data_IF_338529431151
#
_entry.id   IF_338529431151
#
_cell.length_a   1.000
_cell.length_b   1.000
_cell.length_c   1.000
_cell.angle_alpha   90.00
_cell.angle_beta   90.00
_cell.angle_gamma   90.00
#
_symmetry.space_group_name_H-M   'P 1'
#
loop_
_entity.id
_entity.type
_entity.pdbx_description
1 polymer ?
#
# COMPACT_ATOMS: atom_id res chain seq x y z
N UNK A 1 -27.95 13.19 -4.84
CA UNK A 1 -27.68 13.22 -3.96
C UNK A 1 -26.77 11.77 -3.52
N UNK A 2 -25.69 11.72 -3.44
CA UNK A 2 -24.48 10.75 -3.82
C UNK A 2 -24.53 10.31 -2.88
N UNK A 3 -25.04 9.14 -2.22
CA UNK A 3 -24.85 8.31 -0.41
C UNK A 3 -23.57 8.66 -0.68
N UNK A 4 -23.21 9.15 0.51
CA UNK A 4 -21.41 9.36 1.19
C UNK A 4 -20.90 8.17 1.64
N UNK A 5 -21.39 7.13 1.53
CA UNK A 5 -20.85 5.90 2.32
C UNK A 5 -19.89 4.91 1.77
N UNK A 6 -20.08 4.81 0.49
CA UNK A 6 -19.19 4.04 -0.34
C UNK A 6 -17.85 4.63 -1.30
N UNK A 7 -17.24 5.49 -0.85
CA UNK A 7 -15.99 6.21 -1.61
C UNK A 7 -14.82 5.80 -0.71
N UNK A 8 -13.60 5.22 -2.02
CA UNK A 8 -11.98 5.85 -1.05
C UNK A 8 -11.78 6.88 -1.50
N UNK A 9 -10.98 7.93 -0.56
CA UNK A 9 -10.03 9.04 -0.65
C UNK A 9 -8.82 8.45 -1.08
N UNK A 10 -8.25 9.13 -1.75
CA UNK A 10 -6.81 8.95 -2.71
C UNK A 10 -6.20 10.85 -2.55
N UNK A 11 -5.06 10.58 -1.98
CA UNK A 11 -4.04 11.93 -1.78
C UNK A 11 -2.99 11.56 -2.50
N UNK A 12 -2.52 11.83 -3.64
CA UNK A 12 -1.55 11.93 -4.47
C UNK A 12 -0.26 13.05 -4.36
N UNK A 13 0.90 12.70 -4.11
CA UNK A 13 1.78 13.69 -3.72
C UNK A 13 2.78 13.63 -4.69
N UNK A 14 2.95 14.26 -5.92
CA UNK A 14 3.79 14.32 -7.03
C UNK A 14 4.92 14.99 -6.85
N UNK A 15 5.97 15.07 -7.92
CA UNK A 15 6.69 15.96 -7.83
C UNK A 15 6.56 17.30 -8.33
N UNK A 16 5.16 17.85 -8.57
CA UNK A 16 5.16 19.37 -8.82
C UNK A 16 3.10 19.35 -8.63
N UNK A 17 2.50 18.65 -8.09
CA UNK A 17 1.29 18.79 -7.45
C UNK A 17 0.73 18.12 -6.26
N UNK A 18 0.19 18.20 -5.87
CA UNK A 18 -0.53 17.30 -4.87
C UNK A 18 -2.14 17.30 -5.38
N UNK A 19 -2.63 16.38 -5.23
CA UNK A 19 -3.95 15.60 -6.03
C UNK A 19 -4.86 14.99 -4.99
N UNK A 20 -5.74 15.73 -4.38
CA UNK A 20 -7.14 14.65 -3.81
C UNK A 20 -8.11 14.35 -4.78
N UNK A 21 -8.46 13.06 -4.40
CA UNK A 21 -9.95 12.72 -5.45
C UNK A 21 -10.44 11.75 -4.50
N UNK A 22 -11.41 11.22 -4.99
CA UNK A 22 -12.57 10.75 -3.97
C UNK A 22 -13.09 9.81 -5.29
N UNK A 23 -13.06 8.11 -5.05
CA UNK A 23 -13.92 7.18 -6.10
C UNK A 23 -14.19 6.63 -5.18
N UNK A 24 -15.75 6.05 -6.35
CA UNK A 24 -16.54 5.36 -6.01
C UNK A 24 -16.25 3.98 -6.18
N UNK A 25 -17.42 2.48 -5.85
CA UNK A 25 -17.43 1.61 -6.28
C UNK A 25 -17.19 0.73 -7.53
N UNK A 26 -17.39 1.75 -8.63
CA UNK A 26 -17.60 2.04 -9.39
C UNK A 26 -15.89 2.05 -10.36
N UNK A 27 -15.46 2.52 -9.81
CA UNK A 27 -13.86 3.01 -10.13
C UNK A 27 -13.80 4.53 -11.02
N UNK A 28 -15.36 5.06 -10.73
CA UNK A 28 -15.07 6.46 -10.94
C UNK A 28 -15.06 8.00 -10.67
N UNK A 29 -14.54 8.40 -10.61
CA UNK A 29 -13.55 9.53 -10.21
C UNK A 29 -14.92 10.75 -9.58
N UNK A 30 -15.46 10.55 -8.26
CA UNK A 30 -16.50 11.16 -8.46
C UNK A 30 -16.10 13.25 -7.93
N UNK A 31 -15.11 13.05 -7.25
CA UNK A 31 -14.28 14.00 -6.74
C UNK A 31 -13.15 14.44 -7.37
N UNK A 32 -12.59 15.71 -7.43
CA UNK A 32 -11.30 16.08 -7.86
C UNK A 32 -10.54 17.53 -6.97
N UNK A 33 -9.39 17.62 -6.81
CA UNK A 33 -8.94 18.79 -6.41
C UNK A 33 -7.58 18.33 -6.61
N UNK A 34 -6.90 19.76 -7.33
CA UNK A 34 -5.57 19.39 -7.65
C UNK A 34 -4.85 21.14 -7.34
N UNK A 35 -3.82 20.91 -6.74
CA UNK A 35 -3.15 22.10 -6.36
C UNK A 35 -1.72 21.70 -7.13
N UNK A 36 -1.16 22.68 -7.62
CA UNK A 36 0.33 22.46 -8.13
C UNK A 36 1.42 23.39 -7.25
N UNK A 37 2.45 22.97 -7.57
CA UNK A 37 3.52 23.15 -6.23
C UNK A 37 4.81 23.88 -7.15
N UNK A 38 4.37 25.13 -6.65
CA UNK A 38 5.48 25.74 -7.45
C UNK A 38 7.12 25.93 -6.47
N UNK A 39 8.10 25.24 -7.02
CA UNK A 39 8.70 24.97 -6.37
C UNK A 39 9.29 24.03 -5.44
N UNK A 40 9.38 22.78 -6.18
CA UNK A 40 9.17 21.70 -4.76
C UNK A 40 10.51 21.59 -4.61
N UNK A 41 11.99 21.91 -5.27
CA UNK A 41 13.30 21.99 -4.67
C UNK A 41 13.45 22.57 -3.54
N UNK A 42 12.81 23.33 -2.98
CA UNK A 42 13.40 24.20 -2.10
C UNK A 42 12.65 23.95 -0.69
N UNK A 43 11.18 23.55 -0.95
CA UNK A 43 9.96 23.14 0.29
C UNK A 43 10.26 21.44 0.63
N UNK A 44 10.32 20.76 2.13
CA UNK A 44 9.96 19.76 2.22
C UNK A 44 8.53 19.39 1.91
N UNK A 45 8.40 18.50 1.24
CA UNK A 45 7.26 17.96 0.58
C UNK A 45 6.07 17.63 1.63
N UNK A 46 6.32 17.46 3.03
CA UNK A 46 5.95 17.49 4.14
C UNK A 46 5.09 18.91 4.82
N UNK A 47 5.85 20.26 4.50
CA UNK A 47 5.27 21.49 4.82
C UNK A 47 4.18 21.70 3.81
N UNK A 48 4.40 21.36 1.70
CA UNK A 48 3.05 21.58 1.42
C UNK A 48 2.09 20.76 1.85
N UNK A 49 2.12 19.42 1.95
CA UNK A 49 1.33 18.55 2.33
C UNK A 49 0.16 19.43 3.65
N UNK A 50 1.03 19.70 4.54
CA UNK A 50 0.41 20.31 5.76
C UNK A 50 -0.65 21.70 5.49
N UNK A 51 0.42 22.38 4.64
CA UNK A 51 -0.42 23.90 3.83
C UNK A 51 -1.87 23.49 2.80
N UNK A 52 -1.85 22.30 2.00
CA UNK A 52 -2.82 22.00 1.07
C UNK A 52 -3.83 21.31 2.23
N UNK A 53 -3.87 20.44 3.35
CA UNK A 53 -4.49 20.35 3.85
C UNK A 53 -5.07 21.05 4.74
N UNK A 54 -4.58 22.24 5.47
CA UNK A 54 -4.77 23.08 5.89
C UNK A 54 -6.10 24.23 5.10
N UNK A 55 -6.01 24.38 3.87
CA UNK A 55 -6.13 25.15 2.80
C UNK A 55 -7.65 24.41 2.20
N UNK A 56 -7.73 23.18 2.37
CA UNK A 56 -8.50 22.62 1.63
C UNK A 56 -9.42 21.41 1.87
N UNK A 57 -9.18 21.14 3.40
CA UNK A 57 -9.83 20.01 3.64
C UNK A 57 -11.29 20.13 4.11
N UNK A 58 -11.62 21.33 4.38
CA UNK A 58 -12.89 21.65 5.01
C UNK A 58 -13.92 22.09 3.82
N UNK A 59 -13.50 22.64 2.43
CA UNK A 59 -13.91 22.72 1.45
C UNK A 59 -14.40 21.42 0.85
N UNK A 60 -13.68 20.40 0.92
CA UNK A 60 -13.48 19.07 0.16
C UNK A 60 -14.38 17.96 0.71
N UNK A 61 -14.90 18.06 2.17
CA UNK A 61 -15.19 17.45 3.12
C UNK A 61 -17.25 18.37 2.92
N UNK A 62 -17.07 19.50 2.74
CA UNK A 62 -18.18 20.16 2.56
C UNK A 62 -18.38 20.39 1.40
N UNK A 63 -17.89 19.82 0.31
CA UNK A 63 -18.37 19.79 -1.28
C UNK A 63 -19.16 18.41 -1.52
N UNK A 64 -17.86 17.51 -0.63
CA UNK A 64 -18.23 15.76 -0.75
C UNK A 64 -19.41 15.60 0.18
N UNK A 65 -19.87 16.20 1.33
CA UNK A 65 -20.71 16.37 2.32
C UNK A 65 -20.44 14.95 3.12
N UNK A 66 -19.01 14.38 3.83
CA UNK A 66 -18.75 13.41 4.11
C UNK A 66 -17.23 14.06 4.80
N UNK A 67 -17.16 13.31 5.47
CA UNK A 67 -15.97 13.55 6.79
C UNK A 67 -14.54 12.54 5.77
N UNK A 68 -13.56 12.90 5.69
CA UNK A 68 -12.35 12.29 5.18
C UNK A 68 -11.87 11.36 6.33
N UNK A 69 -12.09 10.19 6.92
CA UNK A 69 -11.50 9.52 8.32
C UNK A 69 -10.61 8.64 7.46
N UNK A 70 -10.43 8.23 6.73
CA UNK A 70 -9.41 7.38 5.92
C UNK A 70 -9.25 7.70 4.18
N UNK A 71 -7.64 7.62 4.53
CA UNK A 71 -7.14 7.99 2.82
C UNK A 71 -6.03 7.00 2.70
N UNK A 72 -5.94 7.13 1.17
CA UNK A 72 -4.47 6.04 0.65
C UNK A 72 -3.63 7.38 -0.19
N UNK A 73 -2.81 7.18 0.38
CA UNK A 73 -1.49 8.02 -0.15
C UNK A 73 -0.65 7.14 -1.07
N UNK A 74 -0.92 8.14 -2.42
CA UNK A 74 0.04 7.54 -3.58
C UNK A 74 0.97 8.90 -3.42
N UNK A 75 2.17 8.19 -3.63
CA UNK A 75 3.59 9.13 -3.40
C UNK A 75 4.62 8.79 -4.37
N UNK A 76 4.95 9.77 -4.84
CA UNK A 76 6.44 10.04 -5.91
C UNK A 76 7.30 10.48 -5.24
N UNK A 77 8.28 9.58 -4.17
CA UNK A 77 9.00 10.06 -4.14
C UNK A 77 10.29 9.36 -3.83
N UNK A 78 11.68 10.12 -3.81
CA UNK A 78 13.17 9.72 -4.25
C UNK A 78 13.63 8.75 -3.21
N UNK A 79 12.67 8.51 -1.78
CA UNK A 79 13.77 7.62 -1.09
C UNK A 79 12.73 6.07 -0.69
N UNK A 80 12.15 5.85 -1.61
CA UNK A 80 11.64 4.42 -2.08
C UNK A 80 13.18 3.71 -2.29
N UNK A 81 12.82 2.96 -1.61
CA UNK A 81 13.70 1.71 -1.56
C UNK A 81 13.16 0.08 -2.34
N UNK A 82 13.96 -0.09 -3.49
CA UNK A 82 13.53 -1.40 -4.32
C UNK A 82 14.50 -2.45 -3.92
N UNK A 83 14.06 -3.18 -3.40
CA UNK A 83 15.01 -4.62 -2.81
C UNK A 83 14.23 -5.79 -3.77
N UNK A 84 15.35 -6.33 -4.29
CA UNK A 84 15.16 -7.77 -5.07
C UNK A 84 15.93 -8.77 -4.32
N UNK A 85 14.86 -9.73 -4.01
CA UNK A 85 15.37 -10.98 -2.65
C UNK A 85 14.86 -12.38 -3.42
N UNK A 86 16.32 -13.35 -3.27
CA UNK A 86 15.25 -14.55 -3.90
C UNK A 86 15.59 -15.80 -2.65
N UNK A 87 14.69 -16.39 -2.37
CA UNK A 87 14.42 -17.44 -1.98
C UNK A 87 14.37 -18.78 -2.25
N UNK A 88 15.04 -19.95 -2.20
CA UNK A 88 15.45 -20.88 -2.74
C UNK A 88 15.11 -21.96 -2.00
N UNK A 89 14.78 -22.95 -2.30
CA UNK A 89 13.92 -24.18 -1.82
C UNK A 89 14.72 -25.54 -2.60
N UNK A 90 15.05 -26.46 -1.67
CA UNK A 90 15.66 -27.41 -2.12
C UNK A 90 14.21 -28.75 -1.81
N UNK A 91 13.49 -29.56 -2.76
CA UNK A 91 12.51 -30.56 -1.71
C UNK A 91 13.40 -31.80 -2.33
N UNK A 92 12.98 -32.99 -1.12
CA UNK A 92 13.15 -34.44 -1.51
C UNK A 92 12.40 -34.96 -1.91
N UNK A 93 11.37 -34.39 -2.50
CA UNK A 93 10.12 -34.94 -3.63
C UNK A 93 9.15 -34.73 -2.47
N UNK A 94 8.83 -34.16 -1.89
CA UNK A 94 7.39 -33.69 -0.75
C UNK A 94 7.11 -32.41 -1.47
N UNK A 95 5.75 -32.22 -1.64
CA UNK A 95 4.97 -31.38 -1.78
C UNK A 95 5.44 -29.56 -1.87
N UNK A 96 5.56 -29.05 -2.34
CA UNK A 96 5.71 -27.62 -2.08
C UNK A 96 4.14 -27.14 -1.68
N UNK A 97 3.50 -26.37 -0.51
CA UNK A 97 2.43 -25.97 -0.31
C UNK A 97 2.45 -24.31 -0.21
N UNK A 98 1.15 -23.61 -0.67
CA UNK A 98 1.13 -22.31 -0.32
C UNK A 98 1.30 -21.70 1.67
N UNK A 99 1.03 -22.84 2.17
CA UNK A 99 1.29 -22.47 3.46
C UNK A 99 3.21 -22.32 3.46
N UNK A 100 3.95 -22.95 3.47
CA UNK A 100 5.51 -23.44 3.26
C UNK A 100 5.63 -21.80 2.59
N UNK A 101 5.52 -21.36 1.75
CA UNK A 101 5.53 -20.00 0.82
C UNK A 101 5.12 -18.73 2.17
N UNK A 102 3.76 -19.28 3.03
CA UNK A 102 3.72 -17.68 3.63
C UNK A 102 5.04 -17.33 4.78
N UNK A 103 5.02 -18.65 5.34
CA UNK A 103 5.85 -19.09 6.32
C UNK A 103 7.04 -18.36 5.91
N UNK A 104 8.03 -18.87 5.09
CA UNK A 104 9.33 -18.16 4.45
C UNK A 104 9.09 -16.50 4.20
N UNK A 105 7.69 -16.42 3.11
CA UNK A 105 7.69 -14.72 3.45
C UNK A 105 7.82 -14.33 4.72
N UNK A 106 7.38 -14.58 5.67
CA UNK A 106 7.10 -13.75 7.18
C UNK A 106 8.25 -13.83 7.63
N UNK A 107 9.17 -15.25 7.81
CA UNK A 107 9.97 -15.23 8.33
C UNK A 107 11.20 -14.21 7.45
N UNK A 108 11.43 -13.94 6.18
CA UNK A 108 11.99 -12.96 5.11
C UNK A 108 11.97 -11.57 5.27
N UNK A 109 10.80 -11.43 5.67
CA UNK A 109 9.92 -10.41 6.15
C UNK A 109 10.45 -9.61 7.67
N UNK A 110 10.76 -10.74 8.19
CA UNK A 110 11.27 -10.10 9.42
C UNK A 110 12.88 -10.14 9.35
N UNK A 111 13.47 -11.03 9.07
CA UNK A 111 15.13 -10.74 8.85
C UNK A 111 15.42 -9.61 7.95
N UNK A 112 14.53 -8.79 6.86
CA UNK A 112 14.86 -8.16 6.19
C UNK A 112 14.28 -6.80 7.06
N UNK A 113 13.35 -6.71 7.87
CA UNK A 113 13.04 -5.86 9.07
C UNK A 113 13.99 -5.45 10.53
N UNK A 114 14.34 -6.52 10.44
CA UNK A 114 15.96 -6.68 11.63
C UNK A 114 17.25 -6.09 10.95
N UNK A 115 17.35 -6.21 9.27
CA UNK A 115 18.71 -6.04 8.72
C UNK A 115 18.48 -4.15 8.43
N UNK A 116 17.45 -3.96 7.68
CA UNK A 116 17.19 -2.77 7.15
C UNK A 116 16.24 -1.91 8.28
N UNK A 117 16.13 -1.76 9.22
CA UNK A 117 15.58 -1.01 10.58
C UNK A 117 14.80 0.01 10.48
N UNK A 118 15.26 0.88 9.17
CA UNK A 118 14.59 2.39 8.86
C UNK A 118 13.88 2.14 8.35
N UNK A 119 13.63 1.22 7.46
CA UNK A 119 12.09 1.10 6.16
C UNK A 119 11.31 0.04 7.02
N UNK A 120 10.30 1.11 6.56
CA UNK A 120 8.82 0.15 5.98
C UNK A 120 8.46 -0.87 4.42
N UNK A 121 8.30 -1.73 4.90
CA UNK A 121 7.85 -2.83 3.75
C UNK A 121 6.12 -2.19 3.03
N UNK A 122 6.51 -1.31 2.09
CA UNK A 122 4.67 -0.68 1.58
C UNK A 122 4.47 -1.57 0.73
N UNK A 123 4.96 -2.33 -0.65
CA UNK A 123 5.08 -3.52 -1.42
C UNK A 123 5.71 -5.11 -1.21
N UNK A 124 5.09 -5.75 -1.35
CA UNK A 124 5.70 -7.26 -1.22
C UNK A 124 4.96 -7.71 -2.59
N UNK A 125 6.01 -7.86 -3.98
CA UNK A 125 5.38 -8.87 -4.93
C UNK A 125 6.56 -9.71 -5.24
N UNK A 126 5.83 -10.58 -5.57
CA UNK A 126 6.40 -11.81 -6.45
C UNK A 126 7.01 -11.16 -7.93
N UNK A 127 8.13 -11.77 -8.22
CA UNK A 127 8.31 -10.82 -9.65
C UNK A 127 7.67 -12.17 -10.37
N UNK A 128 8.44 -13.77 -10.18
CA UNK A 128 8.53 -15.21 -10.73
C UNK A 128 8.91 -16.32 -9.73
N UNK A 129 8.35 -17.22 -10.68
CA UNK A 129 8.82 -18.81 -9.75
C UNK A 129 9.79 -19.27 -10.76
N UNK A 130 10.80 -19.89 -10.29
CA UNK A 130 11.88 -20.20 -11.15
C UNK A 130 11.57 -22.63 -10.56
N UNK A 131 10.85 -23.28 -11.50
CA UNK A 131 10.51 -24.29 -10.74
C UNK A 131 11.44 -25.23 -11.59
N UNK A 132 12.23 -26.29 -10.89
CA UNK A 132 13.51 -26.85 -11.52
C UNK A 132 14.00 -25.90 -13.17
N UNK A 133 13.95 -24.81 -12.94
CA UNK A 133 14.99 -24.33 -14.04
C UNK A 133 13.83 -23.58 -14.94
N UNK A 134 12.73 -24.00 -14.84
CA UNK A 134 11.76 -23.54 -16.05
C UNK A 134 11.52 -21.84 -14.94
N UNK A 135 10.87 -20.63 -15.53
CA UNK A 135 10.14 -19.70 -14.83
C UNK A 135 8.86 -19.32 -15.66
N UNK A 136 8.20 -19.39 -14.60
CA UNK A 136 6.96 -18.83 -14.47
C UNK A 136 6.67 -17.71 -13.57
N UNK A 137 5.07 -17.05 -14.26
CA UNK A 137 5.02 -15.83 -13.34
C UNK A 137 3.59 -16.12 -12.32
N UNK A 138 3.21 -17.35 -12.46
CA UNK A 138 2.70 -18.17 -11.25
C UNK A 138 2.76 -19.27 -10.98
N UNK A 139 2.68 -19.42 -9.73
CA UNK A 139 3.08 -20.43 -8.72
C UNK A 139 2.32 -21.87 -9.45
N UNK A 140 2.42 -22.84 -9.66
CA UNK A 140 1.65 -24.13 -10.48
C UNK A 140 1.74 -24.89 -9.12
N UNK A 141 0.44 -25.59 -8.63
CA UNK A 141 0.48 -26.60 -7.57
C UNK A 141 0.57 -28.05 -8.02
N UNK A 142 0.31 -28.21 -9.31
CA UNK A 142 -0.27 -29.48 -9.73
C UNK A 142 1.04 -30.58 -10.07
N UNK A 143 2.63 -30.15 -10.12
CA UNK A 143 3.93 -30.72 -9.70
C UNK A 143 4.57 -30.83 -8.66
N UNK A 144 5.16 -31.96 -8.35
CA UNK A 144 6.16 -31.89 -7.89
C UNK A 144 7.73 -31.40 -8.05
N UNK A 145 7.78 -30.75 -7.19
CA UNK A 145 9.90 -29.89 -8.02
C UNK A 145 10.38 -29.91 -6.50
N UNK A 146 11.62 -30.60 -7.52
CA UNK A 146 13.03 -30.68 -6.81
C UNK A 146 13.57 -29.24 -6.41
N UNK A 147 13.64 -28.80 -6.95
CA UNK A 147 14.11 -27.11 -7.17
C UNK A 147 13.25 -26.31 -6.89
N UNK A 148 13.10 -25.24 -6.19
CA UNK A 148 12.27 -24.27 -5.94
C UNK A 148 12.75 -22.85 -5.78
N UNK A 149 12.66 -21.89 -7.11
CA UNK A 149 13.45 -20.72 -6.18
C UNK A 149 12.31 -19.46 -6.51
N UNK A 150 11.70 -18.45 -5.79
CA UNK A 150 11.30 -17.23 -5.87
C UNK A 150 11.97 -16.13 -5.53
N UNK A 151 11.54 -14.81 -6.96
CA UNK A 151 12.43 -14.04 -6.25
C UNK A 151 11.31 -12.51 -6.80
N UNK A 152 11.06 -12.06 -5.09
CA UNK A 152 10.76 -11.18 -4.54
C UNK A 152 11.24 -9.71 -4.83
N UNK A 153 10.13 -8.98 -4.91
CA UNK A 153 10.17 -7.67 -4.95
C UNK A 153 9.90 -7.41 -3.63
N UNK A 154 10.54 -6.55 -2.63
CA UNK A 154 9.75 -5.24 -1.54
C UNK A 154 10.44 -3.69 -2.17
N UNK A 155 9.20 -2.98 -2.19
CA UNK A 155 9.27 -1.55 -2.17
C UNK A 155 9.22 -1.12 -0.51
N UNK A 156 9.83 0.04 -0.04
CA UNK A 156 10.00 0.08 1.12
C UNK A 156 10.20 1.23 1.04
N UNK A 157 9.75 2.22 2.14
CA UNK A 157 9.69 3.45 2.73
C UNK A 157 10.17 4.22 3.93
N UNK A 158 11.70 5.14 3.97
CA UNK A 158 12.17 5.23 5.19
C UNK A 158 10.62 5.32 6.07
N UNK A 159 10.96 4.97 7.28
CA UNK A 159 9.68 5.11 8.39
C UNK A 159 9.88 6.19 9.23
N UNK A 160 10.78 7.24 8.89
CA UNK A 160 10.67 8.91 9.45
C UNK A 160 10.13 9.10 8.26
N UNK A 161 10.00 9.01 7.32
CA UNK A 161 8.60 9.43 6.16
C UNK A 161 7.09 8.94 6.32
N UNK A 162 7.22 7.65 6.59
CA UNK A 162 5.70 7.16 6.73
C UNK A 162 5.43 7.98 8.43
N UNK A 163 5.82 7.63 9.60
CA UNK A 163 5.71 8.63 10.56
C UNK A 163 5.26 10.16 10.32
N UNK A 164 6.05 10.66 9.63
CA UNK A 164 5.53 11.94 9.44
C UNK A 164 4.21 12.36 9.01
N UNK A 165 4.47 11.50 7.65
CA UNK A 165 3.06 11.56 6.68
C UNK A 165 1.68 11.31 7.98
N UNK A 166 1.83 10.11 8.28
CA UNK A 166 0.74 10.18 9.61
C UNK A 166 0.22 10.76 10.23
N UNK A 167 1.45 11.71 11.10
CA UNK A 167 1.76 12.37 12.05
C UNK A 167 0.79 14.09 11.49
N UNK A 168 0.60 14.34 10.28
CA UNK A 168 0.42 15.83 9.45
C UNK A 168 -0.93 15.20 9.45
N UNK A 169 -1.51 14.24 8.88
CA UNK A 169 -2.45 13.84 8.40
C UNK A 169 -3.49 13.34 9.64
N UNK A 170 -3.02 12.65 10.82
CA UNK A 170 -3.56 12.69 11.71
C UNK A 170 -3.85 14.28 12.96
N UNK A 171 -3.27 15.23 12.57
CA UNK A 171 -3.80 16.61 13.02
C UNK A 171 -4.88 16.82 12.60
N UNK A 172 -5.76 15.99 11.08
CA UNK A 172 -6.86 16.42 10.43
C UNK A 172 -8.05 15.38 10.93
N UNK A 173 -7.25 14.41 11.82
CA UNK A 173 -8.37 12.86 11.83
C UNK A 173 -8.69 12.30 10.89
N UNK A 174 -7.62 12.40 9.82
CA UNK A 174 -7.70 11.46 8.67
C UNK A 174 -6.48 10.19 8.96
N UNK A 175 -6.51 9.14 9.02
CA UNK A 175 -5.92 7.74 9.15
C UNK A 175 -5.25 7.37 7.68
N UNK A 176 -4.32 6.99 7.56
CA UNK A 176 -3.19 6.47 6.48
C UNK A 176 -3.81 5.01 6.06
N UNK A 177 -4.49 5.01 5.62
CA UNK A 177 -5.26 3.22 5.51
C UNK A 177 -3.85 2.55 4.55
N UNK A 178 -3.34 3.24 3.59
CA UNK A 178 -2.21 2.32 2.97
C UNK A 178 -1.40 3.24 2.23
N UNK A 179 -0.39 3.00 2.17
CA UNK A 179 0.73 4.32 1.37
C UNK A 179 0.88 2.89 -0.17
N UNK A 180 0.71 4.11 -1.31
CA UNK A 180 1.10 3.09 -2.40
C UNK A 180 2.56 3.99 -3.16
N UNK A 181 3.28 3.43 -3.76
CA UNK A 181 4.17 3.79 -4.87
C UNK A 181 3.82 4.17 -5.76
N UNK A 182 4.00 5.44 -6.53
CA UNK A 182 3.64 5.94 -7.57
C UNK A 182 4.82 5.22 -9.15
N UNK A 183 5.84 4.65 -8.41
CA UNK A 183 6.21 4.05 -9.49
C UNK A 183 6.17 2.62 -9.59
N UNK A 184 5.25 2.16 -8.35
CA UNK A 184 4.96 0.58 -8.93
C UNK A 184 3.83 0.81 -9.68
N UNK A 185 3.07 1.72 -10.17
CA UNK A 185 1.98 1.88 -10.40
C UNK A 185 1.90 2.18 -11.84
N UNK A 186 3.46 2.64 -12.21
CA UNK A 186 3.79 3.02 -13.58
C UNK A 186 4.14 1.69 -14.19
N UNK A 187 4.49 0.22 -13.33
CA UNK A 187 4.58 -1.06 -13.97
C UNK A 187 3.38 -1.44 -14.49
N UNK A 188 1.95 -1.13 -14.59
CA UNK A 188 0.84 -1.49 -15.07
C UNK A 188 0.55 -1.05 -16.52
N UNK A 189 0.55 -1.85 -17.71
CA UNK A 189 0.38 -1.84 -19.15
C UNK A 189 -0.67 -0.46 -19.15
N UNK A 190 -2.01 -0.05 -18.12
CA UNK A 190 -2.63 0.71 -18.62
C UNK A 190 -2.24 1.72 -17.96
N UNK A 191 -0.95 2.05 -17.36
CA UNK A 191 -0.95 3.70 -16.81
C UNK A 191 -1.09 4.32 -17.56
N UNK A 192 -0.43 4.37 -19.17
CA UNK A 192 -0.60 5.85 -20.04
C UNK A 192 -2.09 5.91 -19.86
N UNK A 193 -2.98 5.10 -20.31
CA UNK A 193 -4.26 5.33 -20.35
C UNK A 193 -5.38 5.53 -19.24
N UNK A 194 -4.74 5.15 -18.46
CA UNK A 194 -6.21 5.53 -16.89
C UNK A 194 -4.67 6.22 -15.98
N UNK A 195 -5.72 7.42 -14.77
CA UNK A 195 -4.94 8.39 -13.55
C UNK A 195 -5.19 6.89 -12.93
N UNK A 196 -3.91 7.41 -12.37
CA UNK A 196 -2.90 6.70 -11.19
C UNK A 196 -3.91 6.21 -10.34
N UNK A 197 -5.16 7.04 -9.77
CA UNK A 197 -5.53 7.16 -8.64
C UNK A 197 -6.65 5.62 -8.80
N UNK A 198 -7.07 5.47 -10.79
CA UNK A 198 -8.11 4.26 -10.41
C UNK A 198 -7.30 3.07 -10.68
N UNK A 199 -5.82 3.01 -11.01
CA UNK A 199 -5.19 1.97 -10.71
C UNK A 199 -4.57 1.34 -9.45
N UNK A 200 -4.69 2.49 -9.18
CA UNK A 200 -4.07 2.71 -7.27
C UNK A 200 -5.35 1.72 -6.46
N UNK A 201 -6.48 2.21 -6.88
CA UNK A 201 -7.58 1.40 -6.61
C UNK A 201 -7.91 -0.11 -6.83
N UNK A 202 -7.43 0.07 -8.37
CA UNK A 202 -7.56 -1.33 -8.73
C UNK A 202 -6.34 -2.52 -8.20
N UNK A 203 -4.79 -1.73 -7.70
CA UNK A 203 -4.28 -2.43 -7.12
C UNK A 203 -4.58 -3.43 -5.74
N UNK A 204 -5.44 -1.99 -5.04
CA UNK A 204 -5.92 -2.47 -3.47
C UNK A 204 -6.84 -3.06 -3.52
N UNK A 205 -7.53 -3.73 -4.62
CA UNK A 205 -8.22 -4.84 -4.95
C UNK A 205 -7.98 -5.81 -5.48
N UNK A 206 -6.58 -6.06 -5.81
CA UNK A 206 -6.00 -6.94 -6.12
C UNK A 206 -5.65 -7.45 -7.76
N UNK A 207 -5.81 -6.58 -8.13
CA UNK A 207 -4.99 -6.16 -9.52
C UNK A 207 -3.94 -7.00 -9.75
N UNK A 208 -2.87 -6.93 -9.45
CA UNK A 208 -1.79 -8.05 -9.14
C UNK A 208 -2.03 -9.14 -8.21
N UNK A 209 -2.32 -10.11 -8.92
CA UNK A 209 -2.19 -11.48 -8.25
C UNK A 209 -0.95 -12.13 -7.42
N UNK A 210 0.49 -11.50 -8.04
CA UNK A 210 1.52 -11.74 -7.15
C UNK A 210 2.03 -10.82 -5.96
N UNK A 211 1.32 -9.65 -5.96
CA UNK A 211 1.48 -8.95 -4.38
C UNK A 211 0.75 -9.68 -3.42
N UNK A 212 1.27 -9.43 -2.40
CA UNK A 212 1.04 -10.11 -1.12
C UNK A 212 0.94 -8.93 0.43
N UNK A 213 -0.61 -9.28 -0.01
CA UNK A 213 -1.28 -8.35 1.26
C UNK A 213 -0.97 -9.08 2.62
N UNK A 214 -0.23 -8.53 3.63
CA UNK A 214 -0.36 -8.56 5.31
C UNK A 214 -1.57 -8.41 5.72
N UNK A 215 -2.48 -9.10 6.29
CA UNK A 215 -3.77 -8.74 6.94
C UNK A 215 -3.09 -8.54 8.24
N UNK A 216 -3.38 -6.89 8.51
CA UNK A 216 -3.03 -6.70 10.03
C UNK A 216 -4.06 -7.30 11.00
N UNK A 217 -3.53 -8.15 11.94
CA UNK A 217 -4.39 -8.56 13.16
C UNK A 217 -5.30 -7.69 13.35
N UNK A 218 -6.47 -7.53 13.22
CA UNK A 218 -6.90 -6.85 13.87
C UNK A 218 -6.81 -7.17 15.90
N UNK A 219 -6.07 -6.23 15.95
CA UNK A 219 -6.21 -6.54 17.61
C UNK A 219 -7.73 -6.24 17.85
N UNK A 220 -8.66 -6.95 18.20
CA UNK A 220 -9.71 -7.03 18.89
C UNK A 220 -9.28 -5.99 20.11
N UNK A 221 -9.24 -5.14 20.49
CA UNK A 221 -9.26 -4.37 22.00
C UNK A 221 -10.91 -4.59 22.31
N UNK A 222 -10.74 -5.67 22.75
CA UNK A 222 -12.38 -6.16 23.96
C UNK A 222 -12.38 -4.34 24.63
N UNK A 223 -13.30 -3.69 23.95
CA UNK A 223 -13.67 -2.36 25.43
C UNK A 223 -13.48 -2.63 26.66
N UNK A 224 -13.02 -1.69 27.35
CA UNK A 224 -12.96 -1.86 28.74
C UNK A 224 -14.27 -2.49 28.92
N UNK A 225 -15.39 -2.53 28.39
CA UNK A 225 -16.68 -3.11 29.19
C UNK A 225 -17.14 -4.49 28.75
N UNK A 226 -16.40 -5.06 27.52
CA UNK A 226 -16.90 -6.04 26.97
C UNK A 226 -15.64 -6.91 27.88
N UNK A 227 -14.73 -6.41 28.38
CA UNK A 227 -13.91 -6.88 29.77
C UNK A 227 -14.54 -7.11 30.94
N UNK A 228 -15.11 -6.40 31.33
CA UNK A 228 -16.06 -5.79 32.75
C UNK A 228 -17.15 -6.82 32.34
N UNK A 229 -17.74 -6.75 31.77
CA UNK A 229 -18.88 -7.98 31.16
C UNK A 229 -18.41 -9.31 31.23
N UNK A 230 -17.61 -9.93 30.77
CA UNK A 230 -16.74 -11.46 30.62
C UNK A 230 -15.86 -11.78 32.27
N UNK A 231 -16.08 -10.86 33.11
CA UNK A 231 -15.70 -11.19 33.89
C UNK A 231 -17.02 -11.68 35.15
N UNK A 232 -18.06 -11.27 35.04
CA UNK A 232 -19.18 -11.63 36.12
C UNK A 232 -20.03 -12.51 35.24
N UNK A 233 -19.52 -13.22 34.26
CA UNK A 233 -20.31 -15.03 34.17
C UNK A 233 -18.92 -15.92 33.85
#
# INVERSE_FOLDING_TARGET
MIKSKDCNFFLSIGANDIKFEAIDINDEIIFSKNELIDNLSNRKNLEVLEEFLKNNIFDIEKELNNYVENINLILEHKDFLFVNLSMKYNYDGTSFNLNHLNSSLTELKKHFQHTIGNFEIIHTVINKFILDGQVYSQFIETSSYNKISIEIKFICLNRSTVKNLKNILSKYQILVKNIICFKYLQEFENFNNSKSTIIAQKVLNGLNQNEIFYAKKSSKKHSFFEKFFNYFN
#
